data_IF_297660678473
#
_entry.id   IF_297660678473
#
_cell.length_a   1.000
_cell.length_b   1.000
_cell.length_c   1.000
_cell.angle_alpha   90.00
_cell.angle_beta   90.00
_cell.angle_gamma   90.00
#
_symmetry.space_group_name_H-M   'P 1'
#
loop_
_entity.id
_entity.type
_entity.pdbx_description
1 polymer ?
#
# COMPACT_ATOMS: atom_id res chain seq x y z
N UNK A 1 -55.64 36.16 54.27
CA UNK A 1 -54.59 34.40 54.88
C UNK A 1 -54.19 33.99 53.35
N UNK A 2 -52.84 33.61 53.26
CA UNK A 2 -52.06 32.50 52.20
C UNK A 2 -52.95 31.28 52.14
N UNK A 3 -53.37 30.89 50.70
CA UNK A 3 -53.41 29.81 50.77
C UNK A 3 -52.30 28.93 49.30
N UNK A 4 -51.55 28.15 50.01
CA UNK A 4 -50.64 28.01 48.71
C UNK A 4 -50.80 26.59 47.92
N UNK A 5 -50.91 26.60 46.57
CA UNK A 5 -50.77 25.89 45.84
C UNK A 5 -49.53 24.89 45.39
N UNK A 6 -49.50 23.80 46.28
CA UNK A 6 -48.30 22.66 45.44
C UNK A 6 -48.48 22.07 44.38
N UNK A 7 -47.52 22.51 43.54
CA UNK A 7 -47.51 22.11 42.02
C UNK A 7 -46.82 20.96 42.06
N UNK A 8 -46.87 19.58 41.95
CA UNK A 8 -46.47 18.47 41.72
C UNK A 8 -46.14 18.42 40.27
N UNK A 9 -44.24 18.36 40.50
CA UNK A 9 -43.35 18.40 39.38
C UNK A 9 -43.29 17.21 39.02
N UNK A 10 -44.24 15.93 37.89
CA UNK A 10 -43.97 15.19 37.40
C UNK A 10 -43.11 14.97 36.32
N UNK A 11 -41.53 14.60 37.17
CA UNK A 11 -40.40 14.44 35.93
C UNK A 11 -40.73 12.99 35.04
N UNK A 12 -40.92 12.67 34.09
CA UNK A 12 -41.13 11.98 33.21
C UNK A 12 -39.47 11.56 32.78
N UNK A 13 -38.65 10.66 33.41
CA UNK A 13 -37.70 9.50 33.30
C UNK A 13 -38.21 9.17 31.45
N UNK A 14 -37.28 9.58 30.69
CA UNK A 14 -37.35 8.79 29.30
C UNK A 14 -35.94 7.94 29.37
N UNK A 15 -35.99 6.91 29.49
CA UNK A 15 -34.43 6.83 29.69
C UNK A 15 -34.29 5.90 27.85
N UNK A 16 -33.77 6.75 26.92
CA UNK A 16 -33.30 6.09 25.65
C UNK A 16 -32.05 5.93 25.36
N UNK A 17 -31.52 4.77 26.19
CA UNK A 17 -30.15 4.37 25.40
C UNK A 17 -30.70 3.60 23.88
N UNK A 18 -30.45 4.12 23.17
CA UNK A 18 -30.45 3.75 21.53
C UNK A 18 -28.98 3.30 21.65
N UNK A 19 -28.56 2.43 21.61
CA UNK A 19 -27.54 1.59 21.55
C UNK A 19 -27.67 1.67 19.38
N UNK A 20 -26.71 2.69 19.29
CA UNK A 20 -26.45 2.92 17.74
C UNK A 20 -26.13 1.71 17.20
N UNK A 21 -26.92 0.90 16.34
CA UNK A 21 -26.34 -0.42 15.95
C UNK A 21 -25.45 0.03 14.76
N UNK A 22 -24.20 -0.88 15.15
CA UNK A 22 -22.54 -0.72 13.79
C UNK A 22 -23.20 -0.72 12.69
N UNK A 23 -22.61 0.34 12.23
CA UNK A 23 -22.39 0.80 10.93
C UNK A 23 -22.64 -0.90 9.65
N UNK A 24 -23.27 -0.99 8.95
CA UNK A 24 -23.48 -2.09 8.16
C UNK A 24 -22.24 -2.04 7.06
N UNK A 25 -21.55 -1.50 6.98
CA UNK A 25 -20.20 -1.02 5.93
C UNK A 25 -18.81 -1.13 6.89
N UNK A 26 -18.92 -1.72 6.90
CA UNK A 26 -17.40 -1.78 8.36
C UNK A 26 -16.19 -1.11 7.11
N UNK A 27 -15.70 -1.93 6.16
CA UNK A 27 -14.37 -1.09 5.75
C UNK A 27 -15.09 -0.62 4.00
N UNK A 28 -14.38 0.18 3.49
CA UNK A 28 -14.44 0.55 1.68
C UNK A 28 -15.23 1.51 1.75
N UNK A 29 -15.57 1.28 0.32
CA UNK A 29 -14.92 0.23 -0.88
C UNK A 29 -13.16 1.26 -0.62
N UNK A 30 -12.02 -0.01 -1.36
CA UNK A 30 -11.46 0.68 -1.61
C UNK A 30 -10.74 -0.06 -3.28
N UNK A 31 -9.96 0.12 -4.32
CA UNK A 31 -9.74 -0.50 -5.14
C UNK A 31 -8.58 -1.26 -5.29
N UNK A 32 -8.24 -2.03 -5.82
CA UNK A 32 -6.93 -2.75 -6.07
C UNK A 32 -7.32 -3.12 -7.42
N UNK A 33 -6.03 -4.09 -8.08
CA UNK A 33 -5.57 -4.74 -9.44
C UNK A 33 -6.07 -3.99 -10.43
N UNK A 34 -5.77 -2.81 -10.41
CA UNK A 34 -5.95 -1.11 -11.57
C UNK A 34 -5.19 -1.92 -12.65
N UNK A 35 -5.75 -2.31 -13.89
CA UNK A 35 -5.16 -2.19 -15.46
C UNK A 35 -5.90 -1.66 -16.59
N UNK A 36 -5.54 -1.60 -17.40
CA UNK A 36 -5.58 -0.74 -18.56
C UNK A 36 -7.36 -1.11 -18.81
N UNK A 37 -7.61 -2.39 -18.46
CA UNK A 37 -8.96 -2.30 -18.86
C UNK A 37 -9.58 -3.32 -18.22
N UNK A 38 -9.74 -3.10 -16.62
CA UNK A 38 -10.11 -3.99 -15.65
C UNK A 38 -9.66 -2.85 -14.14
N UNK A 39 -10.16 -3.24 -12.96
CA UNK A 39 -10.35 -2.28 -11.87
C UNK A 39 -11.17 -3.62 -10.98
N UNK A 40 -10.51 -3.81 -9.90
CA UNK A 40 -11.24 -4.65 -8.51
C UNK A 40 -11.48 -3.69 -7.51
N UNK A 41 -12.79 -3.49 -7.26
CA UNK A 41 -13.66 -3.12 -6.29
C UNK A 41 -13.85 -3.90 -4.95
N UNK A 42 -13.59 -3.64 -4.02
CA UNK A 42 -13.45 -4.15 -3.07
C UNK A 42 -14.02 -3.64 -1.46
N UNK A 43 -15.37 -3.82 -0.65
CA UNK A 43 -15.64 -3.71 0.47
C UNK A 43 -15.71 -4.46 1.65
N UNK A 44 -16.60 -4.50 2.88
CA UNK A 44 -16.38 -5.11 4.03
C UNK A 44 -17.72 -4.99 4.08
N UNK A 45 -18.70 -5.91 4.74
CA UNK A 45 -19.73 -5.86 5.14
C UNK A 45 -19.92 -6.27 6.41
N UNK A 46 -20.59 -5.81 7.47
CA UNK A 46 -20.84 -6.78 9.00
C UNK A 46 -21.28 -8.21 8.97
N UNK A 47 -22.83 -8.35 8.21
CA UNK A 47 -23.04 -9.44 7.38
C UNK A 47 -22.72 -10.14 6.69
N UNK A 48 -22.88 -11.06 6.01
CA UNK A 48 -23.47 -11.71 4.50
C UNK A 48 -24.49 -11.01 4.12
N UNK A 49 -23.93 -10.69 2.71
CA UNK A 49 -24.78 -9.75 1.98
C UNK A 49 -24.18 -10.32 0.26
N UNK A 50 -25.49 -9.49 -0.66
CA UNK A 50 -24.73 -9.76 -1.94
C UNK A 50 -24.28 -8.33 -2.19
N UNK A 51 -23.36 -8.41 -3.38
CA UNK A 51 -22.85 -7.66 -3.86
C UNK A 51 -22.75 -7.56 -5.03
N UNK A 52 -22.54 -5.77 -5.24
CA UNK A 52 -22.63 -4.94 -6.78
C UNK A 52 -22.21 -3.49 -6.73
N UNK A 53 -21.70 -3.37 -8.21
CA UNK A 53 -20.99 -2.62 -8.58
C UNK A 53 -21.79 -1.68 -9.26
N UNK A 54 -22.36 -0.58 -9.45
CA UNK A 54 -22.59 0.41 -10.44
C UNK A 54 -21.40 1.36 -10.80
N UNK A 55 -21.35 1.51 -11.78
CA UNK A 55 -20.53 2.30 -12.55
C UNK A 55 -20.52 2.66 -14.08
N UNK A 56 -19.72 4.20 -14.47
CA UNK A 56 -20.18 4.87 -15.72
C UNK A 56 -18.63 5.87 -15.61
N UNK A 57 -19.22 6.69 -16.69
CA UNK A 57 -17.87 6.92 -17.56
C UNK A 57 -18.57 9.02 -16.60
N UNK A 58 -19.94 8.88 -16.32
CA UNK A 58 -20.99 9.99 -16.33
C UNK A 58 -21.46 9.26 -14.72
N UNK A 59 -22.58 10.47 -14.00
CA UNK A 59 -22.82 10.42 -12.97
C UNK A 59 -24.50 10.70 -13.86
N UNK A 60 -25.94 10.16 -14.44
CA UNK A 60 -26.20 8.62 -13.64
C UNK A 60 -25.12 7.73 -13.94
N UNK A 61 -25.32 6.52 -13.10
CA UNK A 61 -24.34 5.31 -12.88
C UNK A 61 -24.95 4.14 -13.96
N UNK A 62 -24.80 4.20 -15.41
CA UNK A 62 -25.57 3.49 -16.20
C UNK A 62 -25.48 1.64 -16.26
N UNK A 63 -24.14 1.43 -16.03
CA UNK A 63 -23.62 -0.03 -15.75
C UNK A 63 -23.74 -0.53 -14.80
N UNK A 64 -24.26 -2.19 -14.30
CA UNK A 64 -24.04 -2.59 -12.94
C UNK A 64 -23.42 -3.87 -13.23
N UNK A 65 -22.10 -4.18 -12.51
CA UNK A 65 -21.92 -5.60 -12.12
C UNK A 65 -22.28 -6.18 -11.04
N UNK A 66 -22.64 -7.61 -10.45
CA UNK A 66 -22.89 -8.53 -9.37
C UNK A 66 -22.11 -9.65 -9.13
N UNK A 67 -21.70 -9.89 -8.03
CA UNK A 67 -20.91 -10.98 -7.86
C UNK A 67 -21.74 -12.12 -7.37
N UNK A 68 -21.25 -13.40 -7.62
CA UNK A 68 -22.20 -14.59 -7.34
C UNK A 68 -21.89 -14.50 -5.65
N UNK A 69 -23.42 -15.33 -4.92
CA UNK A 69 -23.34 -15.99 -3.53
C UNK A 69 -23.22 -14.65 -2.48
N UNK A 70 -22.94 -14.97 -1.56
CA UNK A 70 -23.36 -13.74 -0.17
C UNK A 70 -21.64 -14.19 0.22
N UNK A 71 -21.41 -13.03 0.99
CA UNK A 71 -19.90 -12.88 1.45
C UNK A 71 -19.86 -11.67 2.66
N UNK A 72 -19.00 -11.37 3.37
CA UNK A 72 -18.66 -10.06 4.30
C UNK A 72 -18.04 -9.39 3.57
N UNK A 73 -16.46 -9.99 3.01
CA UNK A 73 -15.71 -9.23 2.06
C UNK A 73 -15.96 -9.53 0.78
N UNK A 74 -16.45 -8.51 -0.10
CA UNK A 74 -16.41 -8.29 -1.48
C UNK A 74 -15.45 -8.33 -2.01
N UNK A 75 -15.40 -8.78 -3.55
CA UNK A 75 -14.69 -8.38 -4.77
C UNK A 75 -15.51 -8.37 -5.85
N UNK A 76 -15.36 -7.31 -6.41
CA UNK A 76 -16.42 -6.82 -7.89
C UNK A 76 -15.29 -6.47 -8.71
N UNK A 77 -15.12 -7.37 -10.10
CA UNK A 77 -13.76 -6.80 -10.99
C UNK A 77 -14.74 -6.32 -11.60
N UNK A 78 -14.51 -4.99 -12.37
CA UNK A 78 -15.14 -4.25 -13.69
C UNK A 78 -14.29 -4.77 -14.89
N UNK A 79 -14.22 -5.02 -15.39
CA UNK A 79 -13.83 -5.52 -17.07
C UNK A 79 -14.42 -4.90 -18.26
N UNK A 80 -13.54 -4.84 -19.27
CA UNK A 80 -14.17 -3.78 -20.47
C UNK A 80 -14.24 -2.52 -20.50
N UNK A 81 -13.50 -1.95 -19.61
CA UNK A 81 -12.90 -0.71 -19.53
C UNK A 81 -11.96 0.34 -20.52
N UNK A 82 -12.50 1.19 -20.92
CA UNK A 82 -11.21 1.83 -21.34
C UNK A 82 -9.71 2.18 -20.82
N UNK A 83 -8.81 2.11 -21.49
CA UNK A 83 -7.32 2.70 -21.19
C UNK A 83 -7.41 4.19 -20.67
N UNK A 84 -6.46 4.55 -19.76
CA UNK A 84 -6.61 6.14 -18.96
C UNK A 84 -7.89 6.95 -19.31
N UNK A 85 -8.74 6.11 -18.70
CA UNK A 85 -9.79 6.41 -18.83
C UNK A 85 -10.63 6.66 -17.32
N UNK A 86 -11.30 8.10 -16.47
CA UNK A 86 -11.74 8.22 -15.73
C UNK A 86 -13.23 7.74 -15.36
N UNK A 87 -13.44 7.12 -13.99
CA UNK A 87 -14.91 6.90 -14.09
C UNK A 87 -15.57 6.87 -12.82
N UNK A 88 -16.97 6.43 -12.64
CA UNK A 88 -17.23 6.53 -11.66
C UNK A 88 -18.06 5.38 -10.97
N UNK A 89 -18.04 4.98 -9.94
CA UNK A 89 -18.33 3.81 -8.91
C UNK A 89 -19.36 3.81 -8.01
N UNK A 90 -20.43 3.41 -7.45
CA UNK A 90 -20.76 3.04 -6.41
C UNK A 90 -21.02 1.62 -5.75
N UNK A 91 -20.45 1.30 -4.72
CA UNK A 91 -20.99 -0.19 -4.07
C UNK A 91 -22.35 -0.28 -3.39
N UNK A 92 -23.14 -1.04 -3.67
CA UNK A 92 -24.58 -1.44 -3.11
C UNK A 92 -24.28 -2.98 -2.77
N UNK A 93 -24.79 -3.38 -1.58
CA UNK A 93 -25.06 -4.39 -0.95
C UNK A 93 -26.77 -4.64 -0.11
N UNK A 94 -27.15 -5.38 -0.56
CA UNK A 94 -28.12 -5.67 0.33
C UNK A 94 -27.66 -7.48 1.52
N UNK A 95 -28.21 -7.29 2.74
CA UNK A 95 -28.25 -7.70 3.69
C UNK A 95 -29.63 -7.98 4.48
N UNK A 96 -30.57 -9.04 3.82
CA UNK A 96 -31.55 -9.44 4.26
C UNK A 96 -32.62 -8.27 3.86
N UNK A 97 -33.27 -7.52 4.85
CA UNK A 97 -33.82 -6.30 5.27
C UNK A 97 -33.37 -4.81 4.82
N UNK A 98 -32.02 -5.31 4.77
CA UNK A 98 -31.13 -3.99 5.22
C UNK A 98 -30.66 -3.53 3.56
N UNK A 99 -30.16 -2.67 3.28
CA UNK A 99 -29.19 -2.02 2.34
C UNK A 99 -27.98 -1.42 2.67
N UNK A 100 -26.98 -1.80 2.58
CA UNK A 100 -25.63 -0.79 2.15
C UNK A 100 -25.26 -0.31 0.36
N UNK A 101 -25.60 1.15 0.53
CA UNK A 101 -24.97 1.95 -0.74
C UNK A 101 -23.96 2.93 -0.14
N UNK A 102 -22.43 2.74 -0.52
CA UNK A 102 -21.44 4.00 -0.88
C UNK A 102 -21.87 4.97 -1.73
N UNK A 103 -21.42 6.62 -1.18
CA UNK A 103 -20.96 7.42 -2.04
C UNK A 103 -20.71 6.98 -3.08
N UNK A 104 -20.87 8.16 -4.18
CA UNK A 104 -20.02 7.65 -5.27
C UNK A 104 -18.85 8.25 -5.80
N UNK A 105 -17.57 7.32 -6.03
CA UNK A 105 -16.22 7.59 -5.70
C UNK A 105 -16.04 7.65 -7.68
N UNK A 106 -14.87 8.56 -7.75
CA UNK A 106 -14.41 8.22 -8.62
C UNK A 106 -13.06 7.33 -8.56
N UNK A 107 -12.46 6.88 -9.72
CA UNK A 107 -11.23 6.09 -10.20
C UNK A 107 -10.85 6.45 -11.51
N UNK A 108 -9.39 6.20 -11.92
CA UNK A 108 -9.11 6.09 -13.51
C UNK A 108 -8.38 4.71 -13.42
N UNK A 109 -8.72 3.89 -14.89
CA UNK A 109 -7.87 3.18 -15.15
C UNK A 109 -6.49 3.17 -15.34
N UNK A 110 -5.11 1.68 -15.41
CA UNK A 110 -4.37 2.64 -16.21
C UNK A 110 -4.00 3.46 -16.74
N UNK A 111 -2.45 3.79 -17.08
CA UNK A 111 -2.29 4.82 -18.06
C UNK A 111 -1.81 3.58 -19.70
N UNK A 112 -1.91 4.58 -20.61
CA UNK A 112 -1.17 4.09 -22.05
C UNK A 112 0.77 3.74 -22.01
N UNK A 113 0.99 2.97 -22.35
CA UNK A 113 2.56 3.61 -22.59
C UNK A 113 2.78 4.28 -22.90
N UNK A 114 4.05 5.15 -22.89
CA UNK A 114 4.18 6.65 -23.27
C UNK A 114 3.71 7.43 -22.38
N UNK A 115 2.71 7.30 -21.96
CA UNK A 115 2.14 8.30 -20.63
C UNK A 115 2.90 8.68 -19.23
N UNK A 116 2.57 9.77 -19.13
CA UNK A 116 3.57 10.28 -17.74
C UNK A 116 2.58 9.89 -16.45
N UNK A 117 3.12 9.13 -15.60
CA UNK A 117 2.20 8.73 -14.37
C UNK A 117 3.06 8.49 -13.02
N UNK A 118 2.73 8.76 -12.24
CA UNK A 118 3.48 9.17 -10.61
C UNK A 118 2.39 7.81 -9.94
N UNK A 119 3.36 7.54 -8.63
CA UNK A 119 2.71 6.63 -7.64
C UNK A 119 3.39 7.09 -6.18
N UNK A 120 2.49 6.74 -5.38
CA UNK A 120 3.32 7.09 -3.92
C UNK A 120 4.05 5.77 -3.67
N UNK A 121 4.63 5.80 -2.42
CA UNK A 121 5.06 4.75 -2.08
C UNK A 121 5.48 4.67 -0.14
N UNK A 122 4.81 3.90 0.00
CA UNK A 122 4.53 3.79 1.87
C UNK A 122 5.15 2.40 2.44
N UNK A 123 5.61 2.69 3.71
CA UNK A 123 5.61 1.27 4.32
C UNK A 123 5.47 1.29 5.89
N UNK A 124 4.61 -0.13 6.47
CA UNK A 124 4.85 0.10 8.17
C UNK A 124 3.73 0.85 8.47
N UNK A 125 2.50 1.25 8.11
CA UNK A 125 1.79 1.79 8.62
C UNK A 125 1.03 1.46 10.02
N UNK A 126 1.90 0.22 10.25
CA UNK A 126 0.98 -0.11 11.71
C UNK A 126 1.28 0.40 13.15
N UNK A 127 0.87 0.36 13.62
CA UNK A 127 0.38 1.04 15.32
C UNK A 127 0.04 2.69 15.47
N UNK A 128 1.12 3.20 14.90
CA UNK A 128 0.70 5.02 15.07
C UNK A 128 -0.67 5.23 13.83
N UNK A 129 -1.51 4.90 14.42
CA UNK A 129 -2.74 5.35 13.21
C UNK A 129 -3.10 6.70 12.96
N UNK A 130 -2.48 7.61 14.10
CA UNK A 130 -2.29 9.41 13.79
C UNK A 130 -1.52 9.51 12.48
N UNK A 131 -0.63 8.83 12.89
CA UNK A 131 0.83 9.17 11.85
C UNK A 131 0.09 8.72 10.25
N UNK A 132 -0.10 7.59 10.34
CA UNK A 132 -0.48 6.79 9.16
C UNK A 132 -1.72 7.48 8.15
N UNK A 133 -2.69 8.00 9.33
CA UNK A 133 -3.71 8.79 8.65
C UNK A 133 -2.91 10.03 8.57
N UNK A 134 -2.17 11.09 8.93
CA UNK A 134 -1.84 12.33 8.17
C UNK A 134 -1.28 11.49 7.16
N UNK A 135 -0.14 10.66 6.55
CA UNK A 135 0.47 9.87 5.71
C UNK A 135 -0.79 10.02 4.47
N UNK A 136 -1.47 8.91 4.63
CA UNK A 136 -2.71 8.24 3.59
C UNK A 136 -3.06 9.87 3.38
N UNK A 137 -3.52 11.32 4.14
CA UNK A 137 -4.01 12.35 3.65
C UNK A 137 -3.36 12.80 3.23
N UNK A 138 -1.87 13.63 2.99
CA UNK A 138 -0.77 13.67 2.29
C UNK A 138 -0.40 13.28 0.92
N UNK A 139 -0.68 12.03 1.12
CA UNK A 139 -0.54 10.89 -0.36
C UNK A 139 -1.89 11.08 -0.81
N UNK A 140 -2.96 11.50 -0.82
CA UNK A 140 -3.78 11.89 -1.40
C UNK A 140 -3.86 13.73 -1.99
N UNK A 141 -3.10 14.33 -1.30
CA UNK A 141 -3.18 15.70 -1.72
C UNK A 141 -2.11 15.26 -3.07
N UNK A 142 -1.04 14.47 -2.97
CA UNK A 142 -0.54 14.38 -4.30
C UNK A 142 -1.01 13.24 -5.69
N UNK A 143 -2.72 13.24 -5.28
CA UNK A 143 -3.00 12.87 -6.67
C UNK A 143 -2.29 11.33 -7.15
N UNK A 144 -1.80 10.64 -6.77
CA UNK A 144 -0.82 9.73 -7.05
C UNK A 144 -1.93 8.65 -8.46
N UNK A 145 -1.13 8.33 -9.33
CA UNK A 145 -2.52 7.18 -10.11
C UNK A 145 -2.41 5.99 -9.49
N UNK A 146 -1.55 5.61 -8.39
CA UNK A 146 -1.40 4.23 -7.56
C UNK A 146 -0.57 4.33 -6.39
N UNK A 147 -0.85 3.71 -5.47
CA UNK A 147 0.14 3.45 -4.48
C UNK A 147 0.61 2.12 -3.98
N UNK A 148 1.54 2.47 -4.26
CA UNK A 148 2.87 0.61 -3.19
C UNK A 148 3.22 0.98 -2.22
N UNK A 149 2.74 0.08 -1.65
CA UNK A 149 2.85 -0.53 0.02
C UNK A 149 4.06 -1.31 0.35
N UNK A 150 4.76 -1.62 1.18
CA UNK A 150 5.98 -2.34 0.97
C UNK A 150 5.56 -3.01 2.06
N UNK A 151 4.58 -3.65 2.47
CA UNK A 151 4.48 -4.45 3.85
C UNK A 151 4.56 -3.68 5.25
N UNK A 152 3.89 -4.39 6.31
CA UNK A 152 3.32 -4.60 7.31
C UNK A 152 2.10 -3.15 7.39
N UNK A 153 1.18 -3.56 7.16
CA UNK A 153 -0.26 -2.52 7.09
C UNK A 153 -0.84 -2.69 8.45
N UNK A 154 -0.48 -3.39 9.34
CA UNK A 154 -0.73 -3.58 10.49
C UNK A 154 -0.08 -4.40 11.67
N UNK A 155 0.06 -3.90 12.75
CA UNK A 155 1.14 -4.62 13.55
C UNK A 155 0.60 -6.02 14.49
N UNK A 156 -0.22 -6.59 13.44
CA UNK A 156 -0.64 -8.24 14.07
C UNK A 156 -1.60 -8.27 12.96
N UNK A 157 -1.17 -9.33 11.89
CA UNK A 157 -2.46 -9.36 10.65
C UNK A 157 -3.11 -10.87 11.38
N UNK A 158 -2.96 -11.81 12.00
CA UNK A 158 -3.90 -12.48 12.95
C UNK A 158 -5.01 -11.51 13.60
N UNK A 159 -4.74 -10.25 14.54
CA UNK A 159 -5.60 -9.65 15.08
C UNK A 159 -6.49 -8.71 13.75
N UNK A 160 -7.65 -9.41 13.36
CA UNK A 160 -8.95 -8.43 12.80
C UNK A 160 -8.78 -7.05 12.88
N UNK A 161 -8.96 -6.76 14.06
CA UNK A 161 -8.99 -5.08 14.20
C UNK A 161 -8.15 -4.15 13.92
N UNK A 162 -6.81 -4.47 13.62
CA UNK A 162 -5.75 -3.83 13.49
C UNK A 162 -6.12 -3.39 12.33
N UNK A 163 -6.74 -4.41 11.24
CA UNK A 163 -6.88 -4.21 9.81
C UNK A 163 -7.63 -3.21 9.58
N UNK A 164 -8.91 -2.76 10.23
CA UNK A 164 -9.64 -2.11 10.27
C UNK A 164 -9.61 -0.81 10.57
N UNK A 165 -8.87 -0.61 12.13
CA UNK A 165 -8.24 0.39 12.73
C UNK A 165 -6.86 0.99 12.47
N UNK A 166 -6.27 0.26 11.57
CA UNK A 166 -4.48 0.94 11.20
C UNK A 166 -4.15 0.94 9.52
N UNK A 167 -5.46 0.28 9.37
CA UNK A 167 -5.08 0.48 7.31
C UNK A 167 -5.96 1.05 6.86
N UNK A 168 -7.43 0.13 6.77
CA UNK A 168 -8.59 0.86 6.54
C UNK A 168 -9.39 1.89 6.66
N UNK A 169 -9.43 2.31 8.02
CA UNK A 169 -9.68 3.61 8.56
C UNK A 169 -9.14 4.99 8.28
N UNK A 170 -7.73 4.64 8.40
CA UNK A 170 -6.77 6.09 7.77
C UNK A 170 -7.02 6.06 6.43
N UNK A 171 -7.06 4.94 5.60
CA UNK A 171 -6.58 5.03 4.39
C UNK A 171 -7.96 5.48 3.19
N UNK A 172 -9.64 5.40 3.97
CA UNK A 172 -10.50 4.95 3.51
C UNK A 172 -10.66 5.71 2.12
N UNK A 173 -10.06 7.21 2.74
CA UNK A 173 -10.23 8.32 2.07
C UNK A 173 -9.77 8.42 0.43
N UNK A 174 -8.48 7.78 0.67
CA UNK A 174 -7.44 7.39 -0.34
C UNK A 174 -7.84 6.56 -1.26
N UNK A 175 -8.07 5.11 -0.46
CA UNK A 175 -8.33 3.80 -1.38
C UNK A 175 -9.21 3.73 -1.99
N UNK A 176 -10.37 4.38 -1.48
CA UNK A 176 -11.85 4.75 -2.13
C UNK A 176 -11.60 4.83 -4.02
N UNK A 177 -10.63 5.45 -3.85
CA UNK A 177 -10.09 6.22 -5.27
C UNK A 177 -9.03 6.49 -5.76
N UNK A 178 -7.88 6.16 -5.09
CA UNK A 178 -6.68 5.28 -6.04
C UNK A 178 -6.42 4.01 -5.45
N UNK A 179 -5.99 3.24 -6.06
CA UNK A 179 -5.46 1.82 -6.48
C UNK A 179 -4.33 1.97 -5.21
N UNK A 180 -4.22 0.46 -4.47
CA UNK A 180 -3.39 0.16 -3.59
C UNK A 180 -2.42 -1.18 -4.21
N UNK A 181 -1.50 -1.28 -4.58
CA UNK A 181 -0.86 -2.31 -4.41
C UNK A 181 0.08 -2.95 -3.41
N UNK A 182 0.17 -4.04 -3.07
CA UNK A 182 1.26 -4.51 -0.85
C UNK A 182 1.89 -5.83 -1.76
N UNK A 183 3.04 -5.45 -1.18
CA UNK A 183 3.87 -6.29 -0.64
C UNK A 183 4.00 -6.92 1.02
N UNK A 184 3.72 -8.12 0.95
CA UNK A 184 3.73 -8.91 2.16
C UNK A 184 4.64 -8.64 3.36
N UNK A 185 4.37 -7.77 4.72
CA UNK A 185 5.66 -7.87 5.48
C UNK A 185 5.79 -9.37 6.87
N UNK A 186 6.29 -9.11 7.61
CA UNK A 186 6.66 -9.90 8.69
C UNK A 186 5.38 -9.91 9.84
N UNK A 187 4.97 -8.78 9.77
CA UNK A 187 3.74 -8.62 10.59
C UNK A 187 2.33 -8.91 10.17
N UNK A 188 2.00 -8.97 8.72
CA UNK A 188 0.92 -9.82 8.26
C UNK A 188 0.51 -11.25 8.58
N UNK A 189 1.68 -11.93 9.54
CA UNK A 189 2.00 -13.22 9.44
C UNK A 189 1.31 -14.26 9.02
N UNK A 190 1.54 -14.27 7.58
CA UNK A 190 0.79 -14.93 6.32
C UNK A 190 -0.81 -15.08 6.70
N UNK A 191 -1.29 -13.80 7.71
CA UNK A 191 -2.95 -14.50 7.87
C UNK A 191 -3.70 -14.48 6.56
N UNK A 192 -4.44 -15.80 6.76
CA UNK A 192 -5.74 -15.57 5.47
C UNK A 192 -6.60 -14.24 5.67
N UNK A 193 -6.35 -13.67 6.11
CA UNK A 193 -6.93 -11.88 6.30
C UNK A 193 -6.18 -10.98 5.22
N UNK A 194 -4.93 -11.36 5.18
CA UNK A 194 -4.15 -10.63 4.07
C UNK A 194 -5.04 -10.88 2.76
N UNK A 195 -5.16 -12.14 2.27
CA UNK A 195 -5.77 -12.77 1.53
C UNK A 195 -6.96 -12.52 1.47
N UNK A 196 -8.08 -12.47 1.99
CA UNK A 196 -9.35 -11.76 2.25
C UNK A 196 -9.26 -10.55 1.78
N UNK A 197 -8.78 -9.91 2.16
CA UNK A 197 -8.26 -8.60 2.07
C UNK A 197 -7.99 -7.98 0.47
N UNK A 198 -6.67 -8.92 0.01
CA UNK A 198 -6.49 -8.14 -1.17
C UNK A 198 -6.74 -8.88 -2.64
N UNK A 199 -6.85 -8.29 -3.37
CA UNK A 199 -7.29 -9.42 -4.90
C UNK A 199 -6.11 -8.94 -5.64
N UNK A 200 -4.95 -9.86 -5.75
CA UNK A 200 -3.63 -9.84 -6.48
C UNK A 200 -3.65 -11.13 -7.28
N UNK A 201 -2.83 -11.26 -8.47
CA UNK A 201 -2.83 -12.10 -8.77
C UNK A 201 -2.47 -13.45 -8.38
N UNK A 202 -2.60 -14.98 -8.47
CA UNK A 202 -2.13 -15.65 -8.06
C UNK A 202 -0.59 -15.74 -8.39
N UNK A 203 0.02 -16.31 -6.93
CA UNK A 203 -0.36 -16.79 -5.71
C UNK A 203 -0.63 -15.41 -4.57
N UNK A 204 -0.63 -14.28 -4.86
CA UNK A 204 -0.98 -13.40 -4.15
C UNK A 204 -0.22 -12.50 -3.48
N UNK A 205 0.74 -13.42 -2.81
CA UNK A 205 1.69 -13.07 -1.79
C UNK A 205 3.19 -12.40 -2.83
N UNK A 206 3.23 -13.19 -3.71
CA UNK A 206 4.08 -12.73 -4.83
C UNK A 206 3.41 -12.57 -6.01
N UNK A 207 3.51 -11.46 -6.59
CA UNK A 207 2.68 -11.81 -8.30
C UNK A 207 3.61 -10.41 -8.66
N UNK A 208 3.38 -9.75 -9.98
CA UNK A 208 3.70 -8.75 -10.78
C UNK A 208 2.82 -8.29 -11.70
N UNK A 209 2.94 -7.00 -12.20
CA UNK A 209 1.62 -6.22 -12.65
C UNK A 209 2.60 -4.96 -13.51
N UNK A 210 2.04 -4.58 -14.90
CA UNK A 210 2.56 -3.59 -15.49
C UNK A 210 2.12 -2.27 -15.34
N UNK A 211 2.01 -1.12 -15.10
CA UNK A 211 1.64 0.15 -15.38
C UNK A 211 2.31 1.57 -16.27
N UNK A 212 1.42 1.64 -17.00
CA UNK A 212 2.63 2.22 -18.65
C UNK A 212 3.62 2.02 -18.93
N UNK A 213 4.38 2.38 -18.90
CA UNK A 213 6.37 1.96 -19.29
C UNK A 213 6.74 0.94 -18.10
N UNK A 214 6.17 0.57 -17.05
CA UNK A 214 7.35 0.41 -15.80
C UNK A 214 7.02 -1.10 -15.65
N UNK A 215 7.51 -2.01 -14.72
CA UNK A 215 6.69 -3.91 -14.84
C UNK A 215 7.37 -3.34 -13.10
N UNK A 216 6.38 -3.80 -12.64
CA UNK A 216 6.78 -3.52 -10.88
C UNK A 216 6.40 -5.54 -10.40
N UNK A 217 7.59 -5.98 -9.56
CA UNK A 217 7.55 -6.76 -8.85
C UNK A 217 7.51 -6.92 -7.33
N UNK A 218 6.23 -7.41 -6.94
CA UNK A 218 5.44 -7.49 -5.47
C UNK A 218 6.29 -8.70 -4.98
N UNK A 219 7.36 -9.30 -4.26
CA UNK A 219 8.51 -9.93 -3.56
C UNK A 219 7.42 -10.48 -2.07
N UNK A 220 7.34 -11.44 -1.37
CA UNK A 220 7.14 -12.36 -0.46
C UNK A 220 8.75 -12.38 0.43
N UNK A 221 9.47 -11.23 0.88
CA UNK A 221 10.43 -11.65 1.44
C UNK A 221 10.20 -12.56 2.99
N UNK A 222 9.55 -13.20 3.15
CA UNK A 222 8.90 -13.84 4.28
C UNK A 222 9.64 -15.19 4.06
N UNK A 223 9.28 -15.55 2.78
CA UNK A 223 9.48 -17.12 2.27
C UNK A 223 11.27 -17.12 1.79
N UNK A 224 11.80 -18.65 1.63
CA UNK A 224 12.85 -18.72 1.44
C UNK A 224 13.48 -18.05 0.01
N UNK A 225 14.31 -17.31 0.23
CA UNK A 225 14.94 -16.81 -1.09
C UNK A 225 16.37 -17.11 -2.15
N UNK A 226 16.57 -18.04 -1.62
CA UNK A 226 17.70 -18.74 -1.91
C UNK A 226 17.95 -19.09 -3.76
N UNK A 227 19.06 -19.20 -4.02
CA UNK A 227 18.64 -19.65 -5.72
C UNK A 227 17.99 -20.77 -5.48
N UNK A 228 16.85 -21.33 -6.56
CA UNK A 228 16.32 -22.41 -6.55
C UNK A 228 15.03 -22.42 -5.42
N UNK A 229 14.79 -21.45 -4.36
CA UNK A 229 13.49 -21.22 -4.17
C UNK A 229 12.18 -20.96 -5.27
N UNK A 230 11.27 -21.29 -4.46
CA UNK A 230 10.08 -21.24 -5.41
C UNK A 230 10.07 -19.39 -5.76
N UNK A 231 10.32 -18.30 -4.56
CA UNK A 231 10.09 -17.13 -4.83
C UNK A 231 11.30 -16.59 -5.98
N UNK A 232 12.65 -17.06 -5.70
CA UNK A 232 13.63 -16.81 -6.77
C UNK A 232 13.48 -17.36 -8.01
N UNK A 233 13.27 -18.85 -8.61
CA UNK A 233 12.87 -18.89 -9.76
C UNK A 233 11.96 -17.82 -10.21
N UNK A 234 10.63 -17.87 -9.61
CA UNK A 234 9.37 -16.61 -10.41
C UNK A 234 10.18 -15.28 -10.21
N UNK A 235 10.83 -15.08 -9.57
CA UNK A 235 11.48 -13.41 -9.73
C UNK A 235 12.29 -13.00 -11.29
N UNK A 236 12.96 -14.44 -11.48
CA UNK A 236 14.14 -14.65 -12.09
C UNK A 236 13.39 -14.70 -13.52
N UNK A 237 12.33 -15.21 -13.77
CA UNK A 237 11.29 -15.62 -14.83
C UNK A 237 10.83 -14.82 -15.42
N UNK A 238 10.25 -13.96 -14.34
CA UNK A 238 9.40 -12.39 -14.68
C UNK A 238 10.13 -11.86 -15.20
N UNK A 239 10.97 -11.25 -14.43
CA UNK A 239 12.08 -9.76 -14.73
C UNK A 239 12.38 -10.38 -16.40
N UNK A 240 13.09 -11.80 -16.36
CA UNK A 240 13.83 -12.09 -17.55
C UNK A 240 12.31 -12.05 -19.13
N UNK A 241 11.32 -12.32 -18.85
CA UNK A 241 10.21 -12.13 -19.59
C UNK A 241 9.73 -10.56 -19.73
N UNK A 242 10.12 -9.43 -18.91
CA UNK A 242 9.57 -8.17 -18.82
C UNK A 242 10.27 -7.19 -19.62
N UNK A 243 9.93 -7.00 -20.89
CA UNK A 243 10.91 -5.54 -21.77
C UNK A 243 10.17 -4.28 -21.34
N UNK A 244 9.61 -4.25 -20.45
CA UNK A 244 9.32 -3.12 -19.52
C UNK A 244 10.73 -1.83 -19.66
N UNK A 245 10.68 -0.71 -20.22
CA UNK A 245 11.47 0.39 -20.31
C UNK A 245 12.13 0.25 -18.27
N UNK A 246 11.29 0.42 -17.39
CA UNK A 246 11.35 1.03 -16.30
C UNK A 246 11.19 -0.58 -15.08
N UNK A 247 11.70 -0.92 -14.45
CA UNK A 247 11.68 -2.08 -13.39
C UNK A 247 11.79 -1.69 -11.91
N UNK A 248 10.78 -2.09 -11.62
CA UNK A 248 11.03 -1.97 -9.90
C UNK A 248 10.64 -3.53 -9.14
N UNK A 249 11.27 -3.19 -8.12
CA UNK A 249 11.12 -4.38 -7.27
C UNK A 249 10.33 -4.40 -5.62
N UNK A 250 9.67 -4.59 -5.41
CA UNK A 250 9.38 -4.19 -4.19
C UNK A 250 8.88 -5.37 -2.66
N UNK A 251 9.62 -5.19 -2.05
CA UNK A 251 9.45 -5.92 -0.80
C UNK A 251 9.39 -5.77 0.75
N UNK A 252 9.48 -6.15 1.57
CA UNK A 252 9.38 -5.75 3.14
C UNK A 252 10.54 -5.82 3.47
N UNK A 253 11.60 -6.77 3.77
CA UNK A 253 12.78 -6.88 4.50
C UNK A 253 13.71 -6.07 3.66
N UNK A 254 14.98 -5.48 4.44
CA UNK A 254 15.71 -4.09 4.03
C UNK A 254 17.54 -5.02 3.66
N UNK A 255 17.43 -5.14 2.39
CA UNK A 255 19.10 -5.98 2.01
C UNK A 255 20.17 -4.94 1.96
N UNK A 256 19.51 -3.70 2.10
CA UNK A 256 20.80 -2.45 2.58
C UNK A 256 20.24 -1.48 3.45
N UNK A 257 21.09 -1.65 4.54
CA UNK A 257 20.63 -0.95 5.95
C UNK A 257 21.30 -0.01 6.95
N UNK A 258 21.43 0.76 7.56
CA UNK A 258 22.39 1.38 8.52
C UNK A 258 21.93 1.63 9.50
N UNK A 259 20.88 0.33 9.84
CA UNK A 259 19.93 0.31 11.11
C UNK A 259 20.94 -0.36 12.41
N UNK A 260 20.62 0.39 13.38
CA UNK A 260 21.29 0.04 14.79
C UNK A 260 21.29 -1.08 15.60
N UNK A 261 19.67 -1.89 14.89
CA UNK A 261 19.59 -3.10 16.25
C UNK A 261 19.00 -4.38 15.36
N UNK A 262 18.08 -4.01 14.14
CA UNK A 262 17.90 -5.18 13.55
C UNK A 262 18.89 -6.11 12.88
N UNK A 263 19.83 -5.63 12.44
CA UNK A 263 20.64 -5.91 11.64
C UNK A 263 22.33 -6.17 12.57
N UNK A 264 22.22 -6.00 13.33
CA UNK A 264 23.07 -6.57 14.60
C UNK A 264 23.35 -4.97 15.51
N UNK A 265 23.31 -5.38 16.82
CA UNK A 265 23.63 -4.49 17.83
C UNK A 265 24.69 -3.64 17.51
N UNK A 266 24.82 -2.56 16.97
CA UNK A 266 25.84 -1.67 16.45
C UNK A 266 26.73 -0.63 17.48
N UNK A 267 26.08 -0.91 18.84
CA UNK A 267 26.94 -0.92 20.15
C UNK A 267 27.64 -1.38 20.74
N UNK A 268 27.23 -2.86 20.16
CA UNK A 268 28.32 -4.24 20.82
C UNK A 268 28.90 -5.29 19.98
N UNK A 269 28.36 -5.08 18.64
CA UNK A 269 28.64 -6.15 17.67
C UNK A 269 29.16 -5.10 16.46
N UNK A 270 29.26 -6.21 15.45
CA UNK A 270 29.26 -5.91 13.93
C UNK A 270 27.93 -6.26 12.99
N UNK A 271 27.27 -4.67 12.81
CA UNK A 271 26.18 -5.05 11.72
C UNK A 271 26.60 -6.03 10.67
N UNK A 272 25.52 -6.80 10.01
CA UNK A 272 25.23 -7.08 8.32
C UNK A 272 25.17 -6.34 7.35
N UNK A 273 24.61 -5.38 7.77
CA UNK A 273 24.25 -3.89 7.47
C UNK A 273 23.39 -4.02 6.49
N UNK A 274 21.92 -5.13 6.73
CA UNK A 274 21.10 -5.56 5.85
C UNK A 274 20.65 -6.97 5.98
N UNK A 275 19.86 -7.42 5.66
CA UNK A 275 19.09 -8.80 5.85
C UNK A 275 20.08 -9.41 4.50
N UNK A 276 20.78 -10.44 5.13
CA UNK A 276 21.62 -11.67 4.12
C UNK A 276 20.50 -12.37 3.12
N UNK A 277 19.36 -12.69 3.71
CA UNK A 277 18.54 -13.92 3.00
C UNK A 277 17.67 -12.73 2.22
N UNK A 278 17.58 -11.52 2.27
CA UNK A 278 17.08 -10.90 0.64
C UNK A 278 17.94 -10.28 -0.40
N UNK A 279 19.72 -10.28 0.20
CA UNK A 279 20.72 -9.96 -0.72
C UNK A 279 21.18 -11.00 -1.42
N UNK A 280 20.58 -12.65 -1.18
CA UNK A 280 20.37 -13.33 -2.35
C UNK A 280 19.40 -13.14 -3.45
N UNK A 281 18.62 -12.46 -3.85
CA UNK A 281 17.98 -11.85 -4.60
C UNK A 281 18.74 -10.59 -5.50
N UNK A 282 19.88 -9.95 -4.96
CA UNK A 282 20.69 -8.70 -6.08
C UNK A 282 20.98 -9.21 -7.09
N UNK A 283 22.00 -10.01 -7.37
CA UNK A 283 22.27 -10.53 -8.26
C UNK A 283 21.15 -10.70 -9.39
N UNK A 284 19.64 -11.18 -9.42
CA UNK A 284 18.84 -11.11 -10.29
C UNK A 284 18.28 -9.42 -10.80
N UNK A 285 18.20 -8.59 -9.77
CA UNK A 285 18.24 -7.12 -9.94
C UNK A 285 19.00 -6.64 -11.14
N UNK A 286 20.40 -6.62 -10.67
CA UNK A 286 21.66 -6.67 -11.62
C UNK A 286 21.50 -7.26 -12.51
N UNK A 287 21.22 -8.20 -12.91
CA UNK A 287 21.18 -8.92 -14.29
C UNK A 287 20.20 -8.57 -14.94
N UNK A 288 18.67 -8.09 -14.58
CA UNK A 288 17.77 -8.06 -15.29
C UNK A 288 17.37 -6.32 -15.07
N UNK A 289 18.17 -5.70 -14.97
CA UNK A 289 18.12 -4.21 -15.10
C UNK A 289 17.27 -3.43 -14.41
N UNK A 290 16.76 -4.27 -13.14
CA UNK A 290 16.05 -3.10 -12.16
C UNK A 290 16.65 -1.91 -11.59
N UNK A 291 16.02 -0.78 -11.88
CA UNK A 291 16.13 0.66 -11.85
C UNK A 291 16.32 0.49 -9.90
N UNK A 292 14.95 0.76 -9.29
CA UNK A 292 14.83 1.19 -7.95
C UNK A 292 14.16 -0.32 -7.49
N UNK A 293 14.73 -0.55 -5.76
CA UNK A 293 14.49 -1.56 -5.60
C UNK A 293 13.39 -0.65 -3.93
N UNK A 294 12.47 -1.02 -3.85
CA UNK A 294 11.71 -0.33 -2.54
C UNK A 294 11.20 -1.40 -1.73
N UNK A 295 11.45 -0.95 -0.24
CA UNK A 295 11.54 -1.80 0.61
C UNK A 295 10.90 -1.23 1.98
N UNK A 296 10.85 -1.69 3.15
CA UNK A 296 10.27 -1.34 4.39
C UNK A 296 10.90 -1.68 5.60
N UNK A 297 10.42 -2.32 6.80
CA UNK A 297 10.51 -3.05 8.02
C UNK A 297 11.38 -2.01 8.71
N UNK A 298 12.39 -1.58 8.49
CA UNK A 298 13.04 -0.61 9.51
C UNK A 298 12.31 0.97 9.23
N UNK A 299 12.11 1.33 10.00
CA UNK A 299 11.29 2.47 10.68
C UNK A 299 11.85 4.17 10.58
N UNK A 300 12.75 3.90 9.08
CA UNK A 300 13.38 5.24 8.97
C UNK A 300 13.29 5.32 7.15
N UNK A 301 13.92 6.44 6.67
CA UNK A 301 13.81 6.28 5.46
C UNK A 301 15.87 6.07 4.99
N UNK A 302 15.83 5.57 4.15
CA UNK A 302 17.24 5.32 3.67
C UNK A 302 17.43 5.05 1.81
N UNK A 303 18.14 5.89 2.02
CA UNK A 303 18.32 5.82 0.03
C UNK A 303 20.21 5.41 0.04
N UNK A 304 20.45 4.57 -0.69
CA UNK A 304 21.73 3.90 -1.40
C UNK A 304 21.93 4.73 -2.61
N UNK A 305 23.88 4.97 -2.49
CA UNK A 305 24.04 5.09 -4.27
C UNK A 305 23.32 4.15 -5.24
N UNK A 306 24.15 4.64 -6.11
CA UNK A 306 23.51 3.08 -7.41
C UNK A 306 24.31 1.93 -7.09
N UNK A 307 24.09 0.88 -6.87
CA UNK A 307 24.67 0.21 -6.57
C UNK A 307 25.06 -1.32 -7.26
N UNK A 308 26.48 -1.99 -7.43
CA UNK A 308 26.35 -2.89 -8.36
C UNK A 308 27.32 -4.03 -7.47
N UNK A 309 27.21 -5.33 -7.60
CA UNK A 309 28.22 -5.93 -6.21
C UNK A 309 28.26 -5.31 -5.15
N UNK A 310 27.51 -4.78 -4.45
CA UNK A 310 27.50 -4.34 -3.40
C UNK A 310 28.38 -2.67 -3.69
N UNK A 311 28.54 -2.57 -4.35
CA UNK A 311 29.67 -1.18 -4.18
C UNK A 311 29.29 -0.32 -5.36
N UNK A 312 29.19 1.06 -4.83
CA UNK A 312 28.70 2.03 -5.85
C UNK A 312 29.38 2.10 -7.70
N UNK A 313 28.26 1.92 -8.09
CA UNK A 313 28.19 2.13 -9.70
C UNK A 313 27.07 2.76 -10.33
N UNK A 314 27.55 4.22 -11.13
CA UNK A 314 26.47 4.63 -11.37
C UNK A 314 24.95 4.19 -12.46
N UNK A 315 25.32 3.14 -13.07
CA UNK A 315 24.60 1.71 -14.14
C UNK A 315 24.03 0.70 -12.78
N UNK A 316 24.34 0.83 -11.13
CA UNK A 316 23.75 0.20 -10.40
C UNK A 316 22.28 0.62 -10.16
N UNK A 317 21.46 -0.67 -8.95
CA UNK A 317 20.18 -0.19 -8.71
C UNK A 317 19.86 0.30 -7.69
N UNK A 318 19.19 1.32 -7.22
CA UNK A 318 19.03 2.03 -6.24
C UNK A 318 18.04 1.81 -5.39
N UNK A 319 18.67 1.39 -4.34
CA UNK A 319 18.03 0.87 -3.32
C UNK A 319 17.48 1.82 -2.05
N UNK A 320 15.61 1.80 -1.77
CA UNK A 320 14.95 2.84 -1.15
C UNK A 320 14.25 1.89 0.31
N UNK A 321 14.79 2.38 1.20
CA UNK A 321 13.88 2.15 2.43
C UNK A 321 12.85 3.08 2.81
N UNK A 322 11.79 2.79 3.02
CA UNK A 322 10.81 3.60 2.96
C UNK A 322 9.71 3.23 4.12
N UNK A 323 10.00 2.54 5.47
CA UNK A 323 9.42 2.31 6.43
C UNK A 323 8.62 3.34 7.24
N UNK A 324 8.42 4.77 6.71
CA UNK A 324 7.87 5.97 7.74
C UNK A 324 6.89 6.21 7.73
N UNK A 325 5.75 5.03 7.63
CA UNK A 325 4.39 5.64 7.40
C UNK A 325 3.46 5.43 8.80
N UNK A 326 3.71 4.80 9.74
CA UNK A 326 3.55 4.87 10.80
C UNK A 326 4.22 4.19 12.24
N UNK A 327 5.16 2.94 11.90
CA UNK A 327 6.13 2.44 12.87
C UNK A 327 6.35 3.41 13.67
N UNK A 328 6.70 2.60 14.79
CA UNK A 328 8.08 3.56 15.71
C UNK A 328 9.21 4.02 15.25
N UNK A 329 9.59 4.84 14.73
CA UNK A 329 10.65 4.64 14.05
C UNK A 329 11.82 4.90 15.09
N UNK A 330 12.93 4.28 14.44
CA UNK A 330 14.05 3.56 14.37
C UNK A 330 15.55 4.63 14.23
N UNK A 331 16.94 4.10 15.04
CA UNK A 331 17.94 4.63 14.65
C UNK A 331 18.85 4.11 13.63
N UNK A 332 19.99 5.06 13.35
CA UNK A 332 20.86 4.49 12.00
C UNK A 332 22.23 4.67 13.21
N UNK A 333 22.97 3.83 12.87
CA UNK A 333 24.24 3.94 12.98
C UNK A 333 25.24 5.24 12.93
N UNK A 334 25.64 5.76 13.75
CA UNK A 334 26.58 7.03 13.47
C UNK A 334 27.64 7.09 13.10
N UNK A 335 28.32 5.99 12.40
CA UNK A 335 28.87 5.66 11.79
C UNK A 335 28.39 5.09 10.46
N UNK A 336 28.52 6.32 9.25
CA UNK A 336 28.12 6.43 7.60
C UNK A 336 28.97 4.94 6.89
N UNK A 337 27.51 4.66 6.57
CA UNK A 337 27.83 3.25 5.55
C UNK A 337 28.24 3.77 4.14
N UNK A 338 29.20 2.42 3.63
CA UNK A 338 29.27 3.28 2.13
C UNK A 338 28.92 3.70 1.05
N UNK A 339 27.42 2.71 1.33
CA UNK A 339 26.53 2.43 0.38
C UNK A 339 25.37 3.78 0.65
N UNK A 340 25.39 3.90 1.92
CA UNK A 340 24.04 5.50 2.45
C UNK A 340 24.46 6.58 1.23
N UNK A 341 23.56 7.09 0.71
CA UNK A 341 23.04 8.27 0.29
C UNK A 341 22.46 9.58 0.88
N UNK A 342 21.57 8.62 1.14
CA UNK A 342 20.92 9.55 2.65
C UNK A 342 19.90 8.78 3.67
N UNK A 343 20.05 9.08 4.64
CA UNK A 343 19.37 8.29 5.47
C UNK A 343 18.75 9.41 6.80
N UNK A 344 17.46 9.20 7.28
CA UNK A 344 16.50 10.32 8.14
C UNK A 344 15.60 9.55 8.40
N UNK A 345 15.89 9.83 10.00
CA UNK A 345 14.31 9.37 11.10
C UNK A 345 13.45 10.42 10.77
N UNK A 346 12.39 9.94 10.42
CA UNK A 346 11.20 10.87 10.22
C UNK A 346 10.01 9.80 9.62
N UNK A 347 9.02 10.58 9.88
CA UNK A 347 7.97 9.96 9.18
C UNK A 347 7.59 10.40 7.42
N UNK A 348 7.57 9.63 6.80
CA UNK A 348 7.41 10.04 5.14
C UNK A 348 6.79 9.24 4.55
N UNK A 349 6.41 9.52 3.22
CA UNK A 349 6.09 8.84 2.08
C UNK A 349 7.07 9.58 0.90
N UNK A 350 7.52 8.26 -0.06
CA UNK A 350 8.03 8.85 -1.56
C UNK A 350 6.76 8.92 -2.49
N UNK A 351 7.31 9.43 -3.50
CA UNK A 351 6.48 9.96 -4.55
C UNK A 351 7.32 10.35 -5.94
N UNK A 352 6.74 9.19 -6.75
CA UNK A 352 7.92 8.94 -7.94
C UNK A 352 7.06 9.06 -9.47
N UNK A 353 7.69 9.84 -10.38
CA UNK A 353 6.75 10.67 -11.32
C UNK A 353 7.57 9.58 -12.59
N UNK A 354 6.99 9.06 -13.14
CA UNK A 354 7.79 8.73 -14.93
C UNK A 354 7.47 9.24 -15.99
N UNK A 355 8.19 9.43 -16.59
CA UNK A 355 7.79 10.42 -17.85
C UNK A 355 8.96 10.02 -19.15
N UNK A 356 8.77 9.09 -20.10
CA UNK A 356 9.95 8.67 -20.97
C UNK A 356 10.31 8.22 -20.39
N UNK A 357 12.08 8.63 -20.60
CA UNK A 357 12.92 8.47 -20.61
C UNK A 357 13.78 9.02 -18.85
N UNK A 358 12.71 9.81 -18.15
CA UNK A 358 12.63 10.11 -16.52
C UNK A 358 12.08 9.47 -15.21
N UNK A 359 12.58 9.02 -14.57
CA UNK A 359 12.51 8.78 -13.27
C UNK A 359 13.13 9.94 -12.20
N UNK A 360 11.97 10.33 -11.50
CA UNK A 360 12.00 11.14 -10.57
C UNK A 360 11.30 10.39 -9.14
N UNK A 361 12.19 10.54 -8.30
CA UNK A 361 11.55 10.58 -6.65
C UNK A 361 12.01 11.38 -5.64
N UNK A 362 10.78 11.89 -5.08
CA UNK A 362 10.73 12.69 -3.80
C UNK A 362 10.58 11.90 -2.59
N UNK A 363 11.49 12.24 -1.57
CA UNK A 363 10.61 11.31 -0.17
C UNK A 363 10.25 13.07 0.85
N UNK A 364 8.84 12.82 0.98
CA UNK A 364 8.65 13.93 1.91
C UNK A 364 8.00 13.50 3.00
N UNK A 365 8.47 14.76 4.39
CA UNK A 365 7.93 14.34 5.40
C UNK A 365 6.27 14.68 5.51
N UNK A 366 5.77 14.22 7.30
CA UNK A 366 4.36 14.52 7.46
C UNK A 366 4.25 16.01 7.66
N UNK A 367 4.67 17.00 7.77
CA UNK A 367 4.73 18.31 7.77
C UNK A 367 4.83 18.96 5.84
N UNK A 368 5.27 17.83 5.02
CA UNK A 368 5.37 18.39 3.10
C UNK A 368 6.42 18.95 3.30
N UNK A 369 7.35 18.55 4.16
CA UNK A 369 8.84 19.04 3.95
C UNK A 369 9.90 17.83 3.09
N UNK A 370 10.28 18.34 1.65
CA UNK A 370 11.02 17.57 0.75
C UNK A 370 12.78 17.85 1.47
N UNK A 371 12.86 16.26 1.96
CA UNK A 371 14.34 16.60 2.51
C UNK A 371 14.95 15.71 1.72
N UNK A 372 14.70 14.39 0.77
CA UNK A 372 15.30 13.87 -0.81
C UNK A 372 14.73 14.26 -2.06
N UNK A 373 15.79 13.86 -2.98
CA UNK A 373 15.41 13.64 -3.78
C UNK A 373 16.14 13.33 -4.61
N UNK A 374 16.22 11.97 -5.74
CA UNK A 374 16.78 11.66 -7.42
C UNK A 374 16.45 11.49 -8.34
N UNK A 375 17.06 11.70 -9.50
CA UNK A 375 16.43 11.32 -10.76
C UNK A 375 17.21 10.27 -11.24
N UNK A 376 16.48 9.34 -12.33
CA UNK A 376 17.25 8.29 -13.37
C UNK A 376 17.00 9.06 -14.75
N UNK A 377 18.24 9.36 -15.57
CA UNK A 377 17.41 9.51 -16.71
C UNK A 377 18.38 8.40 -17.78
N UNK A 378 17.28 7.50 -18.13
CA UNK A 378 17.78 6.64 -19.75
C UNK A 378 18.52 7.48 -21.17
N UNK A 379 19.62 6.76 -21.30
CA UNK A 379 19.96 7.05 -22.13
C UNK A 379 19.18 6.35 -23.72
#
# INVERSE_FOLDING_TARGET
MKRIFLAALVVLFIPALASARPPLLKNGPWLQHATRTSITIMWETAVECDASVRYGETVPLPRTVSAPGKSRIHAVELTGLQPETGYFYQVRSQCGPLAVISSVHPFQTAVNAGTPFGFAVIGDTQTNVSVSRRIFRAVYTERPNFVLHVGDEVGDGNQKFLWTREFFRPGAALMARVPVWVAIGNHEENSHWFYDYHSYPAPENYYSFDYGDAHFCMVDSNQPLDPGSPVYRWLSADLAASTAPWKFVCHHHAPYSSDVDDYGDTHREKSTLGDEKVRQLVPLYERYGVDVVFYGHIHDYERTLPLRAGKYDPTGVVYVQTGGAGGGLEDYAPNHSAFTAKVMREHHYCMVTIAGNRLSLQAIDIKGRLFDQFEIVKK
#
